data_IF_658589694189
#
_entry.id   IF_658589694189
#
_cell.length_a   1.000
_cell.length_b   1.000
_cell.length_c   1.000
_cell.angle_alpha   90.00
_cell.angle_beta   90.00
_cell.angle_gamma   90.00
#
_symmetry.space_group_name_H-M   'P 1'
#
loop_
_entity.id
_entity.type
_entity.pdbx_description
1 polymer ?
#
# COMPACT_ATOMS: atom_id res chain seq x y z
N UNK A 1 20.82 -1.66 -1.16
CA UNK A 1 19.77 -0.97 0.22
C UNK A 1 19.04 -0.01 -0.36
N UNK A 2 17.89 -1.38 -0.18
CA UNK A 2 16.18 -0.39 -1.29
C UNK A 2 15.58 0.40 0.56
N UNK A 3 16.40 1.39 0.83
CA UNK A 3 15.40 2.50 1.52
C UNK A 3 14.12 2.60 1.75
N UNK A 4 13.57 1.79 2.20
CA UNK A 4 12.16 2.17 2.70
C UNK A 4 11.95 3.72 3.09
N UNK A 5 11.70 4.77 2.02
CA UNK A 5 11.94 5.60 2.25
C UNK A 5 11.13 6.90 1.57
N UNK A 6 10.60 6.31 0.49
CA UNK A 6 9.78 6.76 -0.31
C UNK A 6 8.24 5.95 -0.65
N UNK A 7 7.65 6.35 0.63
CA UNK A 7 6.20 6.22 0.06
C UNK A 7 5.65 6.56 -0.79
N UNK A 8 5.14 5.74 -1.66
CA UNK A 8 4.28 6.12 -2.68
C UNK A 8 3.97 7.31 -2.99
N UNK A 9 3.78 8.63 -3.25
CA UNK A 9 3.43 9.96 -4.03
C UNK A 9 2.12 9.75 -4.23
N UNK A 10 0.91 10.47 -3.43
CA UNK A 10 0.09 10.43 -3.97
C UNK A 10 -0.21 10.57 -5.62
N UNK A 11 0.84 11.40 -6.44
CA UNK A 11 0.78 11.46 -7.52
C UNK A 11 0.96 9.80 -8.63
N UNK A 12 1.92 9.46 -7.98
CA UNK A 12 2.35 8.09 -8.07
C UNK A 12 1.30 7.24 -8.21
N UNK A 13 -0.03 6.80 -6.98
CA UNK A 13 -0.82 6.39 -7.10
C UNK A 13 -1.86 6.59 -7.97
N UNK A 14 -2.08 7.93 -8.05
CA UNK A 14 -3.26 8.31 -9.15
C UNK A 14 -2.71 7.83 -10.29
N UNK A 15 -1.47 8.17 -10.82
CA UNK A 15 -1.14 7.19 -11.99
C UNK A 15 -1.49 6.20 -12.10
N UNK A 16 -1.32 5.37 -11.13
CA UNK A 16 -1.46 4.25 -10.49
C UNK A 16 -2.96 3.44 -11.16
N UNK A 17 -3.97 4.05 -10.66
CA UNK A 17 -5.06 3.96 -10.29
C UNK A 17 -5.45 4.35 -12.23
N UNK A 18 -5.42 5.15 -12.87
CA UNK A 18 -5.28 5.64 -13.96
C UNK A 18 -4.83 4.53 -14.87
N UNK A 19 -3.78 4.24 -14.50
CA UNK A 19 -3.57 2.99 -15.37
C UNK A 19 -4.15 1.67 -15.54
N UNK A 20 -4.02 1.39 -14.09
CA UNK A 20 -5.01 0.06 -13.82
C UNK A 20 -6.40 -0.11 -13.84
N UNK A 21 -6.82 0.96 -13.47
CA UNK A 21 -8.70 1.04 -13.35
C UNK A 21 -9.39 1.81 -14.85
N UNK A 22 -8.37 2.67 -15.41
CA UNK A 22 -8.94 3.41 -16.31
C UNK A 22 -9.64 4.78 -15.89
N UNK A 23 -9.22 4.98 -14.45
CA UNK A 23 -10.03 6.11 -13.60
C UNK A 23 -9.60 7.52 -14.67
N UNK A 24 -10.67 8.37 -14.87
CA UNK A 24 -10.22 10.03 -14.97
C UNK A 24 -9.43 10.67 -13.83
N UNK A 25 -8.59 11.62 -14.54
CA UNK A 25 -7.59 12.26 -13.25
C UNK A 25 -8.06 12.46 -11.74
N UNK A 26 -9.28 13.43 -11.82
CA UNK A 26 -10.03 13.87 -11.11
C UNK A 26 -10.20 12.97 -10.07
N UNK A 27 -10.98 11.42 -10.58
CA UNK A 27 -11.09 10.27 -9.75
C UNK A 27 -10.50 9.78 -9.21
N UNK A 28 -9.06 9.81 -10.07
CA UNK A 28 -8.11 8.48 -9.21
C UNK A 28 -6.89 9.55 -8.48
N UNK A 29 -7.62 11.21 -8.38
CA UNK A 29 -6.81 11.90 -7.46
C UNK A 29 -7.64 11.68 -6.35
N UNK A 30 -8.73 11.21 -6.16
CA UNK A 30 -9.70 11.64 -4.61
C UNK A 30 -9.83 9.63 -4.27
N UNK A 31 -9.47 8.87 -5.27
CA UNK A 31 -9.21 7.35 -4.72
C UNK A 31 -7.81 7.38 -4.27
N UNK A 32 -7.02 7.72 -4.66
CA UNK A 32 -5.49 7.75 -4.46
C UNK A 32 -5.24 8.32 -2.90
N UNK A 33 -6.23 10.02 -2.32
CA UNK A 33 -6.41 10.01 -1.03
C UNK A 33 -6.54 9.04 -0.37
N UNK A 34 -8.06 8.89 -0.81
CA UNK A 34 -8.92 7.78 0.46
C UNK A 34 -8.16 6.73 0.13
N UNK A 35 -6.75 5.80 -0.62
CA UNK A 35 -5.93 4.67 -0.15
C UNK A 35 -4.84 4.96 0.78
N UNK A 36 -4.43 6.44 0.65
CA UNK A 36 -3.38 6.60 1.55
C UNK A 36 -4.01 7.06 2.73
N UNK A 37 -5.33 7.92 3.13
CA UNK A 37 -5.83 7.73 4.37
C UNK A 37 -6.01 6.54 5.09
N UNK A 38 -6.32 5.33 4.18
CA UNK A 38 -6.86 4.36 4.77
C UNK A 38 -5.04 3.69 5.28
N UNK A 39 -3.80 3.64 4.19
CA UNK A 39 -2.56 3.53 4.36
C UNK A 39 -2.25 3.82 6.10
N UNK A 40 -2.13 4.99 6.16
CA UNK A 40 -2.30 5.89 7.48
C UNK A 40 -3.20 5.43 8.65
N UNK A 41 -4.16 5.56 8.54
CA UNK A 41 -4.82 4.30 9.08
C UNK A 41 -4.60 3.14 10.11
N UNK A 42 -3.93 2.09 8.57
CA UNK A 42 -3.37 1.03 9.09
C UNK A 42 -2.19 1.46 9.80
N UNK A 43 -1.26 1.67 9.46
CA UNK A 43 -0.17 2.43 9.68
C UNK A 43 -0.28 2.67 11.39
N UNK A 44 -1.12 3.26 11.24
CA UNK A 44 -1.36 4.22 13.20
C UNK A 44 -1.85 3.09 13.75
N UNK A 45 -2.56 2.26 13.07
CA UNK A 45 -3.42 0.90 14.03
C UNK A 45 -1.91 -0.08 14.03
N UNK A 46 -1.07 -0.18 13.50
CA UNK A 46 0.14 -0.85 13.78
C UNK A 46 0.04 -1.99 13.05
N UNK A 47 -0.68 -2.12 11.61
CA UNK A 47 -1.21 -2.90 10.67
C UNK A 47 0.18 -3.07 9.21
N UNK A 48 0.32 -2.02 9.34
CA UNK A 48 1.71 -1.79 7.68
C UNK A 48 2.82 -0.98 8.21
N UNK A 49 3.97 -1.55 7.90
CA UNK A 49 5.06 -0.32 8.34
C UNK A 49 5.10 0.84 7.35
N UNK A 50 4.58 0.20 6.26
CA UNK A 50 4.39 1.55 4.96
C UNK A 50 4.08 0.80 3.97
N UNK A 51 3.96 1.93 3.12
CA UNK A 51 3.88 1.07 1.20
C UNK A 51 4.37 1.39 0.01
N UNK A 52 4.95 0.63 -1.08
CA UNK A 52 6.09 1.15 -1.65
C UNK A 52 5.60 0.64 -3.13
N UNK A 53 5.76 1.40 -4.28
CA UNK A 53 5.82 0.76 -5.78
C UNK A 53 7.06 -0.56 -5.67
N UNK A 54 6.27 -1.54 -6.26
CA UNK A 54 7.47 -3.01 -6.57
C UNK A 54 8.42 -2.52 -8.07
N UNK A 55 9.24 -3.26 -8.22
CA UNK A 55 9.85 -3.19 -9.22
C UNK A 55 8.69 -3.89 -10.98
N UNK A 56 7.62 -4.20 -10.27
CA UNK A 56 6.57 -4.55 -11.31
C UNK A 56 5.86 -3.06 -11.04
N UNK A 57 6.27 -1.70 -11.17
CA UNK A 57 5.35 -0.63 -10.75
C UNK A 57 3.80 -1.20 -10.41
N UNK A 58 3.75 -2.51 -9.42
CA UNK A 58 2.81 -2.21 -8.70
C UNK A 58 2.44 -1.94 -7.27
N UNK A 59 1.51 -1.06 -6.72
CA UNK A 59 1.95 -0.79 -5.39
C UNK A 59 1.28 -1.83 -4.08
N UNK A 60 2.43 -1.73 -3.47
CA UNK A 60 2.88 -3.10 -2.20
C UNK A 60 2.47 -2.36 -0.78
N UNK A 61 2.21 -3.51 -0.12
CA UNK A 61 1.87 -2.84 1.33
C UNK A 61 3.11 -4.05 1.85
N UNK A 62 3.58 -3.26 2.67
CA UNK A 62 4.88 -3.72 3.79
C UNK A 62 3.87 -3.76 5.20
N UNK A 63 3.31 -5.13 5.62
CA UNK A 63 3.07 -5.51 7.22
C UNK A 63 3.93 -5.14 8.05
N UNK A 64 3.32 -5.06 9.18
CA UNK A 64 3.91 -5.02 10.47
C UNK A 64 4.46 -6.33 10.44
N UNK A 65 5.63 -6.71 11.70
CA UNK A 65 6.17 -8.29 12.02
C UNK A 65 4.32 -8.86 12.54
N UNK A 66 3.87 -8.20 13.66
CA UNK A 66 3.06 -8.28 14.12
C UNK A 66 1.54 -9.19 13.25
N UNK A 67 1.54 -8.47 11.93
CA UNK A 67 0.48 -9.12 10.88
C UNK A 67 1.20 -10.11 10.12
N UNK A 68 2.27 -10.11 9.74
CA UNK A 68 3.41 -11.02 9.27
C UNK A 68 3.24 -12.41 9.91
N UNK A 69 3.22 -12.07 11.34
CA UNK A 69 3.12 -13.48 12.20
C UNK A 69 1.49 -14.03 11.82
N UNK A 70 0.87 -12.84 12.25
CA UNK A 70 -1.02 -13.29 12.23
C UNK A 70 -1.47 -14.17 11.18
N UNK A 71 -0.64 -13.26 9.71
CA UNK A 71 -1.36 -14.08 8.26
C UNK A 71 0.09 -15.15 7.76
N UNK A 72 1.01 -15.49 8.66
CA UNK A 72 1.59 -16.73 8.71
C UNK A 72 1.31 -17.73 9.38
N UNK A 73 0.35 -17.60 9.99
CA UNK A 73 -0.08 -18.55 11.04
C UNK A 73 -1.14 -19.68 11.37
N UNK A 74 -1.41 -19.30 9.83
CA UNK A 74 -2.35 -20.49 9.07
C UNK A 74 -1.67 -21.55 8.18
N UNK A 75 -0.67 -21.54 8.40
CA UNK A 75 0.14 -23.11 8.12
C UNK A 75 0.44 -23.31 8.76
N UNK A 76 -0.10 -24.03 10.22
CA UNK A 76 0.27 -25.08 10.96
C UNK A 76 -1.14 -25.91 11.90
N UNK A 77 -1.70 -26.18 11.03
CA UNK A 77 -2.68 -27.19 11.37
C UNK A 77 -1.45 -28.21 12.12
N UNK A 78 -1.94 -28.69 13.33
CA UNK A 78 -1.46 -29.78 14.08
C UNK A 78 -2.87 -30.59 14.93
#
# INVERSE_FOLDING_TARGET
>A
MADISQSASRGSIAEYLRHVQGLDAASAEREAAVIIDNFERMKAMGYIKGWCFDEGGHLDLIPTDQIAHLLGDEQQGY
#
